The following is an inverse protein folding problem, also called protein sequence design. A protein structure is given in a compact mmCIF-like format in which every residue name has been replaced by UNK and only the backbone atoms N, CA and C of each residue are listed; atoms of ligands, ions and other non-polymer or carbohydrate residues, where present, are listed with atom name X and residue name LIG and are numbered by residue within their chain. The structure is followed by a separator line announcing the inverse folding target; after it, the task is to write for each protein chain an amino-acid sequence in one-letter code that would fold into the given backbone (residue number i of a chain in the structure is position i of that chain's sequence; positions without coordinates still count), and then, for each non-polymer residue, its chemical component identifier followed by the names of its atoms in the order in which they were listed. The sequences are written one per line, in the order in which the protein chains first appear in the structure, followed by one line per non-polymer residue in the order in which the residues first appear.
data_IF_158209892709
#
_entry.id   IF_158209892709
#
_cell.length_a   1.000
_cell.length_b   1.000
_cell.length_c   1.000
_cell.angle_alpha   90.00
_cell.angle_beta   90.00
_cell.angle_gamma   90.00
#
_symmetry.space_group_name_H-M   'P 1'
#
loop_
_entity.id
_entity.type
_entity.pdbx_description
1 polymer ?
#
# COMPACT_ATOMS: atom_id res chain seq x y z
N UNK A 1 12.67 29.83 27.95
CA UNK A 1 10.69 29.57 27.64
C UNK A 1 10.88 28.86 26.99
N UNK A 2 9.68 27.59 27.42
CA UNK A 2 10.08 26.13 26.22
C UNK A 2 8.46 26.92 25.04
N UNK A 3 8.78 26.50 23.78
CA UNK A 3 7.86 26.66 23.25
C UNK A 3 7.60 24.95 22.57
N UNK A 4 6.37 24.54 23.37
CA UNK A 4 5.59 23.56 22.80
C UNK A 4 4.81 23.76 21.79
N UNK A 5 5.00 22.84 20.27
CA UNK A 5 4.13 23.65 18.70
C UNK A 5 3.49 22.01 18.74
N UNK A 6 2.21 21.77 19.21
CA UNK A 6 1.73 20.95 19.31
C UNK A 6 0.69 21.34 18.06
N UNK A 7 1.51 21.18 16.61
CA UNK A 7 0.82 20.84 15.22
C UNK A 7 -0.33 20.25 15.18
N UNK A 8 -1.70 20.53 14.71
CA UNK A 8 -2.53 19.90 14.90
C UNK A 8 -2.76 20.15 13.57
N UNK A 9 -2.51 19.01 12.50
CA UNK A 9 -3.41 18.99 11.41
C UNK A 9 -4.75 18.46 11.31
N UNK A 10 -5.88 19.76 11.00
CA UNK A 10 -7.01 19.39 11.07
C UNK A 10 -7.02 19.28 9.30
N UNK A 11 -7.26 18.01 9.17
CA UNK A 11 -7.70 17.68 7.60
C UNK A 11 -8.91 17.60 7.63
N UNK A 12 -9.50 18.61 6.70
CA UNK A 12 -10.93 18.88 6.19
C UNK A 12 -11.98 17.29 5.96
N UNK A 13 -13.16 17.28 6.21
CA UNK A 13 -14.46 16.18 5.73
C UNK A 13 -14.98 16.34 4.39
N UNK A 14 -14.73 16.22 3.84
CA UNK A 14 -15.44 15.38 2.27
C UNK A 14 -14.85 14.44 1.64
N UNK A 15 -16.45 12.88 1.51
CA UNK A 15 -16.77 12.25 0.70
C UNK A 15 -16.00 11.23 0.05
N UNK A 16 -15.31 10.03 1.14
CA UNK A 16 -15.50 8.97 0.51
C UNK A 16 -14.69 7.82 1.87
N UNK A 17 -15.31 7.02 2.34
CA UNK A 17 -14.86 6.27 3.54
C UNK A 17 -13.71 5.19 2.64
N UNK A 18 -12.85 6.17 2.38
CA UNK A 18 -11.44 5.60 3.09
C UNK A 18 -11.13 4.91 4.21
N UNK A 19 -11.19 3.56 4.41
CA UNK A 19 -11.24 3.33 5.49
C UNK A 19 -9.40 3.43 5.55
N UNK A 20 -9.11 4.34 7.15
CA UNK A 20 -8.09 4.89 7.02
C UNK A 20 -6.69 3.72 6.98
N UNK A 21 -6.22 3.53 6.28
CA UNK A 21 -4.91 2.95 5.78
C UNK A 21 -4.09 3.30 6.43
N UNK A 22 -2.91 2.72 7.23
CA UNK A 22 -2.10 2.82 7.86
C UNK A 22 -0.89 4.02 6.94
N UNK A 23 -0.73 5.15 7.85
CA UNK A 23 -0.10 6.20 6.75
C UNK A 23 1.42 5.75 7.21
N UNK A 24 2.22 5.47 6.65
CA UNK A 24 4.08 5.75 7.01
C UNK A 24 4.82 6.91 6.91
N UNK A 25 5.80 6.92 7.07
CA UNK A 25 7.07 8.20 7.32
C UNK A 25 8.16 7.29 6.31
N UNK A 26 8.07 7.68 5.03
CA UNK A 26 9.13 7.03 4.32
C UNK A 26 10.52 7.75 5.19
N UNK A 27 11.60 6.79 5.04
CA UNK A 27 12.83 6.86 4.63
C UNK A 27 13.26 7.59 3.49
N UNK A 28 14.30 8.73 4.34
CA UNK A 28 14.80 9.68 2.73
C UNK A 28 16.14 8.98 2.70
N UNK A 29 16.70 8.74 3.99
CA UNK A 29 18.42 8.73 4.22
C UNK A 29 19.13 7.66 3.57
N UNK A 30 18.58 7.28 2.52
CA UNK A 30 19.48 6.05 1.11
C UNK A 30 18.89 5.99 0.01
N UNK A 31 19.31 5.69 -1.37
CA UNK A 31 19.16 5.04 -2.15
C UNK A 31 17.85 4.12 -2.12
N UNK A 32 17.52 3.58 -1.11
CA UNK A 32 16.32 2.44 -0.77
C UNK A 32 15.12 2.77 -0.69
N UNK A 33 14.81 3.33 -1.96
CA UNK A 33 13.11 3.69 -1.92
C UNK A 33 12.58 2.45 -1.61
N UNK A 34 11.54 2.62 -0.82
CA UNK A 34 10.38 1.74 -0.48
C UNK A 34 10.15 1.68 0.90
N UNK A 35 10.74 2.02 1.58
CA UNK A 35 10.96 1.63 3.50
C UNK A 35 10.59 2.73 3.80
N UNK A 36 9.95 2.61 4.96
CA UNK A 36 9.74 4.11 5.82
C UNK A 36 9.21 3.22 7.36
N UNK A 37 8.85 4.02 7.86
CA UNK A 37 7.99 4.29 9.68
C UNK A 37 6.67 4.27 9.86
N UNK A 38 6.49 3.65 11.01
CA UNK A 38 5.39 3.68 11.14
C UNK A 38 5.31 3.31 12.81
N UNK A 39 4.13 3.99 13.64
CA UNK A 39 4.19 4.40 14.91
C UNK A 39 3.12 3.11 15.03
N UNK A 40 3.20 2.14 15.72
CA UNK A 40 2.39 1.09 16.36
C UNK A 40 1.02 1.59 17.69
N UNK A 41 0.21 1.48 17.52
CA UNK A 41 -1.50 1.67 17.81
C UNK A 41 -1.67 0.91 18.91
N UNK A 42 -2.50 0.80 20.29
CA UNK A 42 -3.18 -0.03 21.12
C UNK A 42 -4.11 -1.61 20.62
N UNK A 43 -4.08 -1.15 19.32
CA UNK A 43 -5.27 -2.30 18.69
C UNK A 43 -4.15 -3.01 17.55
N UNK A 44 -3.29 -2.30 17.21
CA UNK A 44 -2.30 -3.58 15.88
C UNK A 44 -2.09 -4.70 16.08
N UNK A 45 -2.38 -5.52 15.34
CA UNK A 45 -1.16 -6.51 15.34
C UNK A 45 -0.65 -6.71 14.16
N UNK A 46 1.03 -7.37 14.52
CA UNK A 46 1.36 -7.18 13.22
C UNK A 46 1.25 -7.80 12.20
N UNK A 47 0.54 -8.79 11.73
CA UNK A 47 -0.73 -9.47 10.89
C UNK A 47 -1.24 -8.12 9.89
N UNK A 48 -1.87 -7.61 11.47
CA UNK A 48 -2.45 -6.41 10.21
C UNK A 48 -2.23 -5.10 9.59
N UNK A 49 -0.67 -4.95 11.01
CA UNK A 49 0.12 -3.53 9.82
C UNK A 49 0.52 -4.40 8.75
N UNK A 50 1.22 -5.56 8.00
CA UNK A 50 1.70 -6.28 7.21
C UNK A 50 0.70 -6.33 6.15
N UNK A 51 -0.13 -6.84 6.35
CA UNK A 51 -1.37 -6.18 5.19
C UNK A 51 -1.87 -5.26 5.11
N UNK A 52 -2.14 -4.13 5.76
CA UNK A 52 -2.28 -2.97 5.38
C UNK A 52 -1.03 -1.81 3.97
N UNK A 53 0.28 -2.64 4.98
CA UNK A 53 1.66 -2.21 3.94
C UNK A 53 1.80 -3.48 3.23
N UNK A 54 0.82 -4.10 2.08
CA UNK A 54 0.94 -5.19 1.25
C UNK A 54 1.98 -6.11 1.60
N UNK A 55 2.62 -6.25 2.64
CA UNK A 55 3.40 -7.43 3.42
C UNK A 55 2.99 -8.62 3.90
N UNK A 56 3.99 -9.62 4.06
CA UNK A 56 3.64 -10.62 5.14
C UNK A 56 4.05 -10.09 6.22
N UNK A 57 3.40 -11.28 7.23
CA UNK A 57 4.34 -10.99 8.39
C UNK A 57 5.36 -11.45 8.66
N UNK A 58 6.02 -12.57 7.85
CA UNK A 58 7.28 -12.71 8.11
C UNK A 58 8.54 -12.16 7.55
N UNK A 59 8.12 -11.22 6.48
CA UNK A 59 8.76 -9.99 6.14
C UNK A 59 8.42 -8.82 6.92
N UNK A 60 7.81 -8.11 8.05
CA UNK A 60 7.70 -7.79 8.73
C UNK A 60 8.43 -7.87 10.15
N UNK A 61 8.84 -9.30 10.48
CA UNK A 61 9.84 -10.31 11.64
C UNK A 61 11.04 -10.00 11.15
N UNK A 62 11.52 -10.21 9.79
CA UNK A 62 12.67 -10.33 9.51
C UNK A 62 13.42 -8.58 9.14
N UNK A 63 12.25 -7.39 8.83
CA UNK A 63 12.40 -6.06 8.56
C UNK A 63 12.90 -5.45 10.27
N UNK A 64 12.14 -6.45 11.52
CA UNK A 64 11.78 -5.65 12.95
C UNK A 64 12.32 -7.05 13.68
N UNK A 65 13.45 -7.59 13.87
CA UNK A 65 13.83 -8.23 14.51
C UNK A 65 14.12 -8.24 16.03
N UNK A 66 13.11 -9.19 16.65
CA UNK A 66 13.18 -9.32 18.23
C UNK A 66 12.35 -7.80 19.10
N UNK A 67 11.36 -7.21 17.98
CA UNK A 67 10.67 -6.40 18.19
C UNK A 67 9.51 -6.59 19.46
N UNK A 68 9.20 -5.46 19.98
CA UNK A 68 8.12 -5.90 21.49
C UNK A 68 7.16 -5.15 20.60
N UNK A 69 5.66 -5.49 20.20
CA UNK A 69 4.97 -4.77 19.42
C UNK A 69 3.94 -3.93 20.73
N UNK A 70 4.39 -3.13 21.03
CA UNK A 70 3.52 -2.10 22.45
C UNK A 70 3.25 -0.88 21.85
N UNK A 71 2.50 -0.12 21.91
CA UNK A 71 1.95 1.37 21.41
C UNK A 71 3.05 2.39 21.49
N UNK A 72 3.44 3.23 20.58
CA UNK A 72 4.28 3.80 20.53
C UNK A 72 5.68 3.33 19.76
N UNK A 73 5.48 1.82 19.67
CA UNK A 73 6.63 0.97 19.17
C UNK A 73 7.11 1.92 17.63
N UNK A 74 8.52 2.18 17.01
CA UNK A 74 8.46 2.71 15.56
C UNK A 74 8.73 1.34 14.80
N UNK A 75 7.68 0.79 13.98
CA UNK A 75 8.29 -0.52 13.06
C UNK A 75 8.98 0.15 11.70
N UNK A 76 9.82 -0.59 11.20
CA UNK A 76 10.51 -0.47 9.73
C UNK A 76 9.05 -1.38 9.26
N UNK A 77 8.56 -0.42 7.92
CA UNK A 77 7.71 -1.21 7.13
C UNK A 77 7.85 -0.74 5.84
N UNK A 78 7.41 -1.54 4.88
CA UNK A 78 7.41 -1.02 3.24
C UNK A 78 6.50 0.11 3.33
N UNK A 79 7.35 1.51 2.55
CA UNK A 79 6.40 2.55 2.56
C UNK A 79 6.49 2.90 1.44
N UNK A 80 5.83 3.11 0.21
CA UNK A 80 5.81 3.40 -0.62
C UNK A 80 4.41 4.63 -0.98
N UNK A 81 4.39 5.48 -1.90
CA UNK A 81 3.33 6.19 -2.52
C UNK A 81 2.72 5.09 -3.09
N UNK A 82 1.08 4.47 -2.93
CA UNK A 82 0.67 3.76 -4.00
C UNK A 82 -0.53 4.20 -4.58
N UNK A 83 -0.80 3.86 -6.17
CA UNK A 83 -1.65 4.68 -6.81
C UNK A 83 -2.79 3.51 -7.00
N UNK A 84 -3.79 3.59 -5.94
CA UNK A 84 -5.03 2.16 -6.22
C UNK A 84 -6.36 2.85 -6.52
N UNK A 85 -5.70 3.40 -7.81
CA UNK A 85 -7.30 3.89 -8.81
C UNK A 85 -7.64 2.72 -9.01
N UNK A 86 -8.68 2.19 -8.90
CA UNK A 86 -9.52 1.13 -9.99
C UNK A 86 -11.36 1.86 -10.02
N UNK A 87 -11.44 1.43 -10.97
CA UNK A 87 -13.50 1.52 -11.13
C UNK A 87 -13.81 0.17 -10.73
N UNK A 88 -14.35 0.29 -9.64
CA UNK A 88 -14.85 -1.18 -9.03
C UNK A 88 -15.78 -2.34 -10.23
N UNK A 89 -15.98 -3.22 -9.86
CA UNK A 89 -17.08 -3.70 -10.79
C UNK A 89 -18.10 -4.13 -9.54
N UNK A 90 -19.20 -4.06 -9.64
CA UNK A 90 -20.56 -4.23 -9.27
C UNK A 90 -20.37 -5.67 -8.53
N UNK A 91 -20.27 -5.79 -7.21
CA UNK A 91 -20.65 -7.20 -6.75
C UNK A 91 -19.44 -7.74 -7.12
N UNK A 92 -18.00 -7.51 -7.40
CA UNK A 92 -17.16 -8.31 -7.36
C UNK A 92 -16.08 -7.86 -6.19
N UNK A 93 -15.07 -8.57 -6.22
CA UNK A 93 -13.96 -7.71 -5.30
C UNK A 93 -12.96 -7.21 -6.25
N UNK A 94 -13.04 -7.47 -7.42
CA UNK A 94 -11.72 -6.77 -8.07
C UNK A 94 -12.73 -5.35 -9.28
N UNK A 95 -11.92 -5.12 -9.73
CA UNK A 95 -11.97 -3.30 -10.70
C UNK A 95 -11.25 -3.40 -11.47
N UNK A 96 -11.29 -2.31 -12.67
CA UNK A 96 -10.65 -2.15 -13.70
C UNK A 96 -9.32 -1.02 -13.53
N UNK A 97 -8.40 -0.72 -13.78
CA UNK A 97 -6.98 0.02 -13.82
C UNK A 97 -6.80 0.00 -15.11
N UNK A 98 -6.52 1.55 -15.66
CA UNK A 98 -6.56 1.61 -16.69
C UNK A 98 -4.45 1.83 -17.00
N UNK A 99 -4.15 1.29 -17.66
CA UNK A 99 -2.44 1.22 -18.16
C UNK A 99 -2.06 2.94 -18.89
N UNK A 100 -0.75 2.89 -17.82
CA UNK A 100 -0.49 4.65 -18.59
C UNK A 100 0.72 4.32 -18.65
N UNK A 101 1.20 5.24 -19.39
CA UNK A 101 2.69 5.51 -19.92
C UNK A 101 3.45 5.68 -18.51
N UNK A 102 4.49 5.18 -18.85
CA UNK A 102 5.68 4.76 -17.65
C UNK A 102 4.96 3.76 -16.85
N UNK A 103 4.02 3.08 -16.69
CA UNK A 103 3.84 1.94 -15.87
C UNK A 103 4.51 0.75 -15.97
N UNK A 104 5.09 -0.42 -15.32
CA UNK A 104 5.37 -1.88 -14.90
C UNK A 104 4.40 -2.42 -13.96
N UNK A 105 4.36 -3.38 -14.97
CA UNK A 105 3.18 -4.88 -14.22
C UNK A 105 3.88 -4.98 -12.55
N UNK A 106 4.86 -4.79 -12.92
CA UNK A 106 5.39 -5.28 -10.89
C UNK A 106 5.09 -3.90 -10.22
N UNK A 107 5.23 -2.87 -10.93
CA UNK A 107 4.74 -1.74 -9.55
C UNK A 107 3.17 -1.51 -9.57
N UNK A 108 2.12 -1.64 -10.48
CA UNK A 108 0.77 -1.93 -10.29
C UNK A 108 0.62 -3.20 -9.59
N UNK A 109 0.82 -4.14 -9.68
CA UNK A 109 0.97 -5.47 -8.94
C UNK A 109 1.03 -5.39 -7.74
N UNK A 110 2.05 -4.69 -7.21
CA UNK A 110 2.51 -4.41 -5.64
C UNK A 110 1.60 -2.92 -5.22
N UNK A 111 1.26 -2.02 -6.00
CA UNK A 111 0.03 -0.85 -5.84
C UNK A 111 -1.24 -1.68 -5.17
N UNK A 112 -2.07 -2.73 -6.20
CA UNK A 112 -3.09 -3.43 -5.41
C UNK A 112 -2.67 -4.61 -4.69
N UNK A 113 -1.10 -4.48 -4.15
CA UNK A 113 -0.98 -5.94 -2.95
C UNK A 113 -0.93 -7.31 -3.49
N UNK A 114 -0.74 -7.30 -4.70
CA UNK A 114 -0.09 -9.02 -5.33
C UNK A 114 0.85 -8.75 -5.99
N UNK A 115 1.49 -9.89 -6.53
CA UNK A 115 3.00 -10.34 -7.27
C UNK A 115 2.00 -10.25 -8.81
N UNK A 116 3.14 -10.28 -9.37
CA UNK A 116 2.84 -9.70 -11.11
C UNK A 116 2.54 -10.94 -11.71
N UNK A 117 2.33 -12.04 -11.08
CA UNK A 117 1.66 -13.61 -11.49
C UNK A 117 0.60 -13.70 -11.43
N UNK A 118 0.13 -12.94 -10.14
CA UNK A 118 -1.28 -13.05 -9.82
C UNK A 118 -2.31 -11.84 -10.36
N UNK A 119 -1.38 -10.59 -10.95
CA UNK A 119 -1.74 -9.75 -11.38
C UNK A 119 -2.03 -10.18 -13.12
N UNK A 120 -0.96 -10.85 -13.54
CA UNK A 120 -0.98 -11.87 -15.29
C UNK A 120 -1.83 -12.68 -14.79
N UNK A 121 -2.47 -13.77 -13.95
CA UNK A 121 -3.28 -14.54 -14.09
C UNK A 121 -4.82 -13.91 -14.06
N UNK A 122 -4.90 -12.83 -13.68
CA UNK A 122 -6.46 -12.12 -14.07
C UNK A 122 -6.83 -11.35 -14.80
N UNK A 123 -5.61 -11.56 -15.72
CA UNK A 123 -5.23 -10.81 -16.94
C UNK A 123 -4.94 -11.45 -17.96
N UNK A 124 -5.37 -12.71 -18.72
CA UNK A 124 -4.37 -13.86 -19.22
C UNK A 124 -3.95 -13.45 -20.71
N UNK A 125 -5.11 -12.51 -21.12
CA UNK A 125 -4.81 -12.27 -22.80
C UNK A 125 -4.09 -11.29 -22.96
N UNK A 126 -3.58 -9.90 -21.84
CA UNK A 126 -2.59 -9.15 -21.67
C UNK A 126 -1.61 -9.71 -21.36
N UNK A 127 -1.33 -10.65 -20.70
CA UNK A 127 0.14 -11.64 -20.05
C UNK A 127 0.54 -12.07 -21.49
N UNK A 128 0.40 -12.16 -22.15
CA UNK A 128 0.75 -12.83 -23.38
C UNK A 128 1.44 -11.79 -24.50
N UNK A 129 1.00 -10.63 -24.60
CA UNK A 129 1.20 -9.25 -24.78
C UNK A 129 1.94 -8.51 -24.46
N UNK A 130 2.51 -7.21 -25.46
CA UNK A 130 3.32 -6.05 -24.83
C UNK A 130 2.03 -4.72 -24.23
N UNK A 131 2.15 -4.33 -23.83
CA UNK A 131 0.86 -3.61 -22.91
C UNK A 131 0.53 -2.46 -23.62
N UNK A 132 0.23 -1.66 -23.80
CA UNK A 132 -0.18 -0.60 -24.64
C UNK A 132 -0.75 0.73 -23.42
N UNK A 133 -0.16 2.08 -23.40
CA UNK A 133 -1.31 3.24 -22.69
C UNK A 133 -2.79 3.08 -23.61
N UNK A 134 -3.55 3.02 -22.08
CA UNK A 134 -5.06 3.37 -22.45
C UNK A 134 -5.52 2.14 -22.39
N UNK A 135 -4.53 0.43 -22.07
CA UNK A 135 -5.47 -0.62 -22.05
C UNK A 135 -5.79 -0.72 -20.56
N UNK A 136 -6.72 -1.90 -20.37
CA UNK A 136 -7.47 -1.94 -19.25
C UNK A 136 -7.20 -3.22 -18.48
N UNK A 137 -7.06 -3.09 -17.63
CA UNK A 137 -6.24 -4.51 -16.75
C UNK A 137 -7.48 -4.71 -15.26
N UNK A 138 -7.95 -5.69 -15.12
CA UNK A 138 -8.46 -6.49 -14.33
C UNK A 138 -7.35 -6.48 -12.56
N UNK A 139 -8.03 -5.52 -11.87
CA UNK A 139 -6.98 -5.77 -10.60
C UNK A 139 -8.10 -6.13 -9.43
N UNK A 140 -7.49 -6.34 -7.92
CA UNK A 140 -8.25 -6.22 -6.89
C UNK A 140 -8.49 -4.69 -6.75
N UNK A 141 -9.83 -4.97 -6.31
CA UNK A 141 -10.65 -3.62 -6.03
C UNK A 141 -11.20 -2.94 -4.51
N UNK A 142 -11.24 -4.42 -3.74
CA UNK A 142 -11.67 -4.49 -2.34
C UNK A 142 -11.73 -3.22 -1.49
N UNK A 143 -11.64 -2.43 -1.65
CA UNK A 143 -10.67 -1.67 -0.53
C UNK A 143 -11.35 -0.09 -1.15
N UNK A 144 -12.20 -0.27 -2.37
CA UNK A 144 -12.68 1.26 -2.33
C UNK A 144 -14.19 1.32 -2.12
#
# INVERSE_FOLDING_TARGET
MRFNNNLLLLASFLGVATAFRRTCRPDLTGEITGTGYYTVTNSDTLQQIAADFCSAQEEMDAMNPNVDLKSGTILKVPCRTRKRDCSRIEGDYNGYYTFVDGDQLSMIAADFCIDVNTLRSLNPDASETTLSPGEVLKVPCAWN
#
